data_IF_039126695887
#
_entry.id   IF_039126695887
#
_cell.length_a   1.000
_cell.length_b   1.000
_cell.length_c   1.000
_cell.angle_alpha   90.00
_cell.angle_beta   90.00
_cell.angle_gamma   90.00
#
_symmetry.space_group_name_H-M   'P 1'
#
loop_
_entity.id
_entity.type
_entity.pdbx_description
1 polymer ?
#
# COMPACT_ATOMS: atom_id res chain seq x y z
N UNK A 1 -4.39 83.76 -19.09
CA UNK A 1 -4.06 84.19 -20.67
C UNK A 1 -4.94 82.73 -21.49
N UNK A 2 -4.86 81.76 -21.57
CA UNK A 2 -5.95 80.94 -22.84
C UNK A 2 -7.09 81.53 -23.27
N UNK A 3 -8.19 82.31 -22.29
CA UNK A 3 -9.19 82.91 -22.57
C UNK A 3 -9.24 84.28 -23.38
N UNK A 4 -8.12 84.58 -23.78
CA UNK A 4 -7.82 86.42 -24.10
C UNK A 4 -7.24 85.63 -25.61
N UNK A 5 -6.65 84.93 -25.58
CA UNK A 5 -6.73 84.33 -27.13
C UNK A 5 -7.88 83.72 -28.46
N UNK A 6 -8.62 83.48 -27.42
CA UNK A 6 -9.63 82.61 -27.91
C UNK A 6 -10.66 83.79 -28.66
N UNK A 7 -10.86 84.71 -27.68
CA UNK A 7 -11.72 86.03 -28.07
C UNK A 7 -10.86 86.79 -28.98
N UNK A 8 -9.82 86.75 -29.30
CA UNK A 8 -9.02 87.57 -30.27
C UNK A 8 -9.55 86.91 -32.03
N UNK A 9 -9.14 85.40 -31.57
CA UNK A 9 -9.42 84.57 -32.84
C UNK A 9 -10.93 84.56 -33.23
N UNK A 10 -11.63 84.16 -32.29
CA UNK A 10 -13.23 84.97 -32.93
C UNK A 10 -13.20 86.00 -33.28
N UNK A 11 -12.84 86.68 -32.81
CA UNK A 11 -13.15 88.58 -33.35
C UNK A 11 -12.64 88.74 -34.74
N UNK A 12 -11.42 87.95 -35.12
CA UNK A 12 -10.68 88.22 -36.66
C UNK A 12 -11.23 87.17 -37.67
N UNK A 13 -12.07 85.72 -36.82
CA UNK A 13 -12.71 85.28 -37.69
C UNK A 13 -14.15 86.20 -38.22
N UNK A 14 -14.41 86.36 -37.01
CA UNK A 14 -16.29 87.03 -37.02
C UNK A 14 -15.92 88.31 -38.19
N UNK A 15 -14.79 89.25 -38.02
CA UNK A 15 -14.58 90.22 -38.93
C UNK A 15 -14.42 89.91 -40.21
N UNK A 16 -13.86 88.93 -41.16
CA UNK A 16 -13.55 87.99 -41.91
C UNK A 16 -14.55 87.18 -42.75
N UNK A 17 -15.36 86.69 -41.77
CA UNK A 17 -16.52 85.53 -42.20
C UNK A 17 -17.92 86.76 -42.84
N UNK A 18 -18.00 87.75 -41.70
CA UNK A 18 -19.19 88.99 -41.81
C UNK A 18 -18.24 89.56 -42.82
N UNK A 19 -17.03 89.86 -43.65
CA UNK A 19 -16.54 91.04 -44.60
C UNK A 19 -16.31 89.86 -45.71
N UNK A 20 -15.83 88.80 -45.81
CA UNK A 20 -15.38 88.46 -47.03
C UNK A 20 -16.84 87.68 -47.51
N UNK A 21 -17.17 86.62 -46.76
CA UNK A 21 -18.38 85.63 -47.01
C UNK A 21 -19.52 86.56 -47.34
N UNK A 22 -19.83 87.46 -46.26
CA UNK A 22 -21.38 88.29 -46.17
C UNK A 22 -21.21 89.36 -47.83
N UNK A 23 -19.82 90.17 -47.45
CA UNK A 23 -19.90 91.03 -48.84
C UNK A 23 -19.15 90.04 -50.14
N UNK A 24 -18.94 89.07 -50.03
CA UNK A 24 -19.25 88.50 -51.56
C UNK A 24 -20.73 87.43 -51.70
N UNK A 25 -21.11 87.78 -51.14
CA UNK A 25 -22.62 87.08 -50.95
C UNK A 25 -23.44 88.31 -51.25
N UNK A 26 -23.55 89.43 -50.82
CA UNK A 26 -24.17 90.79 -50.97
C UNK A 26 -23.84 91.15 -52.50
N UNK A 27 -22.66 90.92 -52.96
CA UNK A 27 -22.09 91.33 -54.37
C UNK A 27 -22.16 90.39 -55.63
N UNK A 28 -22.39 89.01 -54.63
CA UNK A 28 -23.28 87.75 -55.72
C UNK A 28 -24.52 88.22 -55.66
N UNK A 29 -25.96 88.67 -54.81
CA UNK A 29 -26.99 88.66 -55.17
C UNK A 29 -27.21 89.81 -55.88
N UNK A 30 -26.56 91.03 -55.84
CA UNK A 30 -26.76 92.40 -55.53
C UNK A 30 -26.64 92.81 -56.93
N UNK A 31 -25.08 92.07 -57.66
CA UNK A 31 -24.60 92.94 -59.15
C UNK A 31 -24.01 91.67 -59.91
N UNK A 32 -24.98 90.83 -60.12
CA UNK A 32 -24.82 89.84 -61.09
C UNK A 32 -23.94 89.45 -61.77
N UNK A 33 -22.54 89.65 -61.58
CA UNK A 33 -21.02 90.06 -62.29
C UNK A 33 -20.14 89.50 -61.45
N UNK A 34 -19.96 88.45 -61.86
CA UNK A 34 -19.03 87.02 -61.71
C UNK A 34 -18.64 86.28 -62.70
N UNK A 35 -18.29 86.89 -63.84
CA UNK A 35 -17.76 86.41 -64.71
C UNK A 35 -16.69 85.70 -64.28
N UNK A 36 -16.94 83.82 -64.25
CA UNK A 36 -16.10 82.98 -64.04
C UNK A 36 -15.01 83.11 -64.90
N UNK A 37 -13.93 83.25 -64.17
CA UNK A 37 -12.13 83.71 -65.11
C UNK A 37 -11.44 84.92 -64.64
N UNK A 38 -12.59 86.45 -64.20
CA UNK A 38 -11.81 87.21 -63.90
C UNK A 38 -11.07 87.79 -62.91
N UNK A 39 -9.91 87.93 -63.09
CA UNK A 39 -8.38 88.32 -61.86
C UNK A 39 -9.14 88.60 -60.51
N UNK A 40 -10.46 89.38 -60.74
CA UNK A 40 -10.68 89.42 -59.41
C UNK A 40 -11.75 88.60 -58.64
N UNK A 41 -11.85 87.68 -59.40
CA UNK A 41 -12.67 85.89 -58.73
C UNK A 41 -11.20 85.33 -58.81
N UNK A 42 -10.06 85.15 -58.98
CA UNK A 42 -8.63 84.52 -58.64
C UNK A 42 -8.43 84.70 -57.61
N UNK A 43 -8.40 86.63 -57.55
CA UNK A 43 -7.56 86.88 -56.23
C UNK A 43 -8.49 86.24 -55.15
N UNK A 44 -9.47 86.49 -55.01
CA UNK A 44 -10.73 86.05 -54.50
C UNK A 44 -10.21 84.47 -53.49
N UNK A 45 -10.07 83.74 -54.37
CA UNK A 45 -10.11 82.29 -54.67
C UNK A 45 -8.81 82.07 -53.80
N UNK A 46 -8.22 82.47 -54.31
CA UNK A 46 -6.19 82.82 -54.44
C UNK A 46 -6.63 83.09 -52.45
N UNK A 47 -6.76 84.15 -52.33
CA UNK A 47 -7.21 84.53 -50.84
C UNK A 47 -7.93 83.38 -49.67
N UNK A 48 -9.10 83.32 -49.90
CA UNK A 48 -10.11 82.04 -49.33
C UNK A 48 -9.21 80.73 -49.17
N UNK A 49 -8.68 80.30 -50.37
CA UNK A 49 -8.16 79.02 -50.25
C UNK A 49 -6.58 79.17 -49.63
N UNK A 50 -6.10 80.09 -49.37
CA UNK A 50 -5.07 80.16 -48.39
C UNK A 50 -5.08 80.40 -46.88
N UNK A 51 -6.57 81.08 -46.50
CA UNK A 51 -7.14 81.13 -45.49
C UNK A 51 -7.82 79.82 -45.11
N UNK A 52 -8.41 78.94 -45.82
CA UNK A 52 -8.39 77.32 -45.24
C UNK A 52 -7.73 76.92 -45.25
N UNK A 53 -6.32 76.45 -45.80
CA UNK A 53 -4.68 75.99 -45.92
C UNK A 53 -4.77 76.66 -44.44
N UNK A 54 -4.29 77.54 -43.87
CA UNK A 54 -3.68 78.02 -42.49
C UNK A 54 -4.55 77.94 -41.44
N UNK A 55 -5.82 77.63 -41.85
CA UNK A 55 -7.19 76.91 -40.57
C UNK A 55 -6.69 75.53 -40.72
N UNK A 56 -6.77 74.72 -41.74
CA UNK A 56 -6.40 73.49 -41.68
C UNK A 56 -5.07 72.89 -41.54
N UNK A 57 -4.01 73.85 -41.38
CA UNK A 57 -2.84 73.89 -40.72
C UNK A 57 -3.10 73.99 -39.49
N UNK A 58 -3.29 74.88 -39.13
CA UNK A 58 -3.80 75.21 -37.66
C UNK A 58 -4.58 74.08 -36.95
N UNK A 59 -6.00 73.63 -37.46
CA UNK A 59 -7.01 72.23 -36.92
C UNK A 59 -5.64 71.02 -36.88
N UNK A 60 -4.91 71.13 -38.18
CA UNK A 60 -4.05 69.95 -37.95
C UNK A 60 -3.40 69.79 -36.97
N UNK A 61 -2.73 70.76 -36.51
CA UNK A 61 -1.55 70.91 -35.21
C UNK A 61 -2.16 70.88 -33.85
N UNK A 62 -3.59 71.45 -33.49
CA UNK A 62 -4.42 70.82 -33.09
C UNK A 62 -4.84 69.52 -32.64
N UNK A 63 -5.19 68.95 -34.08
CA UNK A 63 -5.68 67.66 -33.57
C UNK A 63 -4.16 66.73 -33.80
N UNK A 64 -3.13 66.97 -34.04
CA UNK A 64 -1.84 66.49 -33.48
C UNK A 64 -1.48 66.15 -32.19
N UNK A 65 -1.82 67.62 -31.42
CA UNK A 65 -1.41 67.43 -29.87
C UNK A 65 -2.41 66.72 -29.24
N UNK A 66 -4.25 66.62 -29.61
CA UNK A 66 -4.70 65.62 -29.42
C UNK A 66 -4.32 64.52 -29.50
N UNK A 67 -3.97 64.15 -30.39
CA UNK A 67 -3.57 62.56 -30.86
C UNK A 67 -2.52 61.72 -29.88
N UNK A 68 -0.93 63.00 -30.11
CA UNK A 68 0.07 62.58 -29.34
C UNK A 68 -0.49 62.61 -27.41
N UNK A 69 -1.28 63.53 -26.91
CA UNK A 69 -1.69 63.45 -25.88
C UNK A 69 -2.62 62.00 -25.48
N UNK A 70 -3.30 61.15 -26.33
CA UNK A 70 -4.01 59.85 -26.25
C UNK A 70 -3.21 58.84 -26.60
N UNK A 71 -2.08 59.18 -27.32
CA UNK A 71 -0.85 58.12 -27.69
C UNK A 71 -0.31 58.25 -26.22
N UNK A 72 0.00 59.10 -25.78
CA UNK A 72 0.44 59.22 -24.32
C UNK A 72 -0.20 58.80 -23.18
N UNK A 73 -1.47 58.58 -23.12
CA UNK A 73 -2.22 58.19 -22.13
C UNK A 73 -2.12 56.72 -22.72
N UNK A 74 -2.86 56.51 -23.74
CA UNK A 74 -2.66 55.29 -23.68
C UNK A 74 -1.51 54.23 -23.08
N UNK A 75 -0.14 54.60 -23.91
CA UNK A 75 1.19 54.31 -23.19
C UNK A 75 1.32 53.77 -22.06
N UNK A 76 0.40 55.36 -21.50
CA UNK A 76 0.74 54.91 -19.80
C UNK A 76 -0.20 53.97 -18.97
N UNK A 77 -1.71 53.59 -19.70
CA UNK A 77 -1.92 52.46 -19.76
C UNK A 77 -1.98 51.17 -19.67
N UNK A 78 -1.03 51.12 -20.85
CA UNK A 78 -0.75 49.81 -21.16
C UNK A 78 0.68 49.43 -20.26
N UNK A 79 0.97 50.27 -19.58
CA UNK A 79 2.14 49.96 -18.52
C UNK A 79 1.37 49.65 -17.34
N UNK A 80 0.94 50.75 -17.46
CA UNK A 80 0.11 50.14 -15.71
C UNK A 80 -0.70 48.82 -15.85
N UNK A 81 -1.36 48.36 -16.95
CA UNK A 81 -2.24 47.25 -17.19
C UNK A 81 -1.21 46.18 -16.85
N UNK A 82 -0.01 46.49 -18.33
CA UNK A 82 0.96 45.06 -18.03
C UNK A 82 1.49 44.70 -16.75
N UNK A 83 1.96 45.82 -15.91
CA UNK A 83 2.54 46.01 -14.13
C UNK A 83 1.05 45.04 -13.37
N UNK A 84 0.24 45.28 -13.51
CA UNK A 84 -1.08 44.73 -12.87
C UNK A 84 -1.13 43.50 -13.14
N UNK A 85 -0.79 43.24 -14.84
CA UNK A 85 -0.84 41.59 -15.03
C UNK A 85 0.65 41.20 -14.28
N UNK A 86 1.75 41.46 -14.77
CA UNK A 86 2.93 40.88 -13.89
C UNK A 86 2.55 40.55 -12.25
N UNK A 87 1.57 41.50 -11.77
CA UNK A 87 1.30 41.06 -10.16
C UNK A 87 0.32 40.26 -10.14
N UNK A 88 -0.81 40.68 -10.64
CA UNK A 88 -1.74 39.66 -10.62
C UNK A 88 -1.13 37.90 -10.59
N UNK A 89 -0.55 37.50 -11.70
CA UNK A 89 0.66 36.83 -12.65
C UNK A 89 1.28 35.93 -11.15
N UNK A 90 2.12 36.78 -10.55
CA UNK A 90 2.99 36.62 -9.63
C UNK A 90 2.29 35.84 -8.28
N UNK A 91 1.10 36.74 -7.94
CA UNK A 91 0.23 36.49 -6.90
C UNK A 91 -0.32 34.80 -7.41
N UNK A 92 -1.20 34.90 -8.50
CA UNK A 92 -1.50 33.49 -9.01
C UNK A 92 -0.54 32.21 -8.62
N UNK A 93 0.72 32.40 -9.09
CA UNK A 93 1.35 31.88 -8.98
C UNK A 93 1.76 31.28 -7.47
N UNK A 94 1.42 32.39 -6.49
CA UNK A 94 2.01 32.15 -5.25
C UNK A 94 0.56 31.73 -4.72
N UNK A 95 -0.47 31.66 -4.77
CA UNK A 95 -1.50 31.05 -4.36
C UNK A 95 -1.60 29.62 -5.01
N UNK A 96 -1.71 29.38 -6.19
CA UNK A 96 -1.21 28.30 -6.75
C UNK A 96 -0.20 27.23 -5.87
N UNK A 97 0.91 27.70 -5.49
CA UNK A 97 2.20 27.03 -4.84
C UNK A 97 1.67 26.29 -3.66
N UNK A 98 0.59 27.66 -2.68
CA UNK A 98 0.11 27.12 -1.54
C UNK A 98 -1.20 25.89 -1.63
N UNK A 99 -1.79 25.94 -2.35
CA UNK A 99 -2.85 25.20 -2.97
C UNK A 99 -2.05 23.80 -2.90
N UNK A 100 -1.13 23.93 -3.56
CA UNK A 100 -0.53 22.22 -4.46
C UNK A 100 -0.07 21.62 -3.11
N UNK A 101 0.57 22.70 -2.09
CA UNK A 101 0.97 21.90 -0.80
C UNK A 101 0.28 21.39 -0.40
N UNK A 102 -0.78 22.64 0.12
CA UNK A 102 -2.16 21.88 0.40
C UNK A 102 -2.64 20.88 0.28
N UNK A 103 -3.34 20.49 -1.04
CA UNK A 103 -3.32 19.26 -2.00
C UNK A 103 -2.25 18.19 -1.35
N UNK A 104 -1.07 17.99 -1.98
CA UNK A 104 -0.54 17.29 -1.10
C UNK A 104 -0.24 16.51 -0.27
N UNK A 105 -0.78 17.43 1.40
CA UNK A 105 -0.40 16.99 2.19
C UNK A 105 -1.96 16.58 2.33
N UNK A 106 -2.79 16.77 1.95
CA UNK A 106 -4.34 16.29 2.15
C UNK A 106 -4.48 14.65 1.51
N UNK A 107 -3.26 14.69 0.07
CA UNK A 107 -3.59 13.56 -0.16
C UNK A 107 -2.36 12.35 0.74
N UNK A 108 -1.15 12.70 0.68
CA UNK A 108 -0.69 11.94 2.01
C UNK A 108 -1.23 11.39 3.11
N UNK A 109 -2.17 12.14 3.52
CA UNK A 109 -3.09 11.98 4.61
C UNK A 109 -4.14 11.03 4.69
N UNK A 110 -5.17 11.03 3.66
CA UNK A 110 -5.75 10.48 3.15
C UNK A 110 -4.96 9.05 2.86
N UNK A 111 -3.70 8.79 2.19
CA UNK A 111 -3.04 7.46 1.60
C UNK A 111 -2.75 6.73 2.53
N UNK A 112 -2.02 7.66 3.78
CA UNK A 112 -1.94 6.78 5.09
C UNK A 112 -2.85 6.57 5.89
N UNK A 113 -4.15 7.20 5.88
CA UNK A 113 -5.26 6.69 6.54
C UNK A 113 -6.27 5.78 5.76
N UNK A 114 -6.10 5.62 4.62
CA UNK A 114 -6.65 4.16 3.34
C UNK A 114 -6.13 3.33 3.79
N UNK A 115 -4.47 3.32 4.23
CA UNK A 115 -3.41 2.04 4.25
C UNK A 115 -3.64 1.71 5.87
N UNK A 116 -4.34 2.63 6.78
CA UNK A 116 -4.63 2.01 8.23
C UNK A 116 -5.70 1.09 8.01
N UNK A 117 -6.89 1.77 7.38
CA UNK A 117 -8.33 1.09 6.98
C UNK A 117 -8.38 -0.20 6.72
N UNK A 118 -7.03 -0.23 5.61
CA UNK A 118 -6.82 -1.88 5.20
C UNK A 118 -6.46 -2.25 6.24
N UNK A 119 -5.01 -1.88 7.13
CA UNK A 119 -4.99 -2.93 7.72
C UNK A 119 -5.83 -3.30 9.30
N UNK A 120 -6.61 -2.45 9.71
CA UNK A 120 -8.07 -2.27 10.71
C UNK A 120 -8.62 -3.45 9.63
N UNK A 121 -8.96 -3.80 8.66
CA UNK A 121 -10.21 -4.67 8.22
C UNK A 121 -9.61 -6.42 7.75
N UNK A 122 -8.37 -6.40 7.87
CA UNK A 122 -7.44 -7.74 7.97
C UNK A 122 -7.43 -8.08 9.14
N UNK A 123 -7.37 -6.79 10.50
CA UNK A 123 -6.98 -7.54 11.94
C UNK A 123 -8.43 -7.93 12.47
N UNK A 124 -9.54 -7.49 11.66
CA UNK A 124 -11.44 -7.72 12.04
C UNK A 124 -11.00 -9.63 11.22
N UNK A 125 -10.30 -9.33 10.34
CA UNK A 125 -10.88 -10.68 9.42
C UNK A 125 -9.90 -11.52 9.50
N UNK A 126 -8.92 -11.71 10.76
CA UNK A 126 -7.92 -13.08 10.17
C UNK A 126 -7.21 -12.98 11.60
N UNK A 127 -7.89 -11.83 13.04
CA UNK A 127 -7.38 -12.36 14.78
C UNK A 127 -5.87 -11.77 14.21
N UNK A 128 -5.24 -11.42 13.80
CA UNK A 128 -4.02 -10.45 13.39
C UNK A 128 -3.73 -9.09 14.46
N UNK A 129 -2.37 -8.79 14.87
CA UNK A 129 -1.87 -7.76 15.75
C UNK A 129 -0.89 -7.36 14.67
N UNK A 130 -1.48 -5.84 14.05
CA UNK A 130 -0.38 -5.04 13.42
C UNK A 130 0.52 -4.22 14.48
N UNK A 131 1.76 -4.67 14.67
CA UNK A 131 2.66 -3.53 15.63
C UNK A 131 3.60 -2.16 14.93
N UNK A 132 3.41 -1.36 15.30
CA UNK A 132 4.22 -0.29 14.59
C UNK A 132 3.69 0.06 13.40
N UNK A 133 2.18 0.34 13.03
CA UNK A 133 1.87 0.94 12.04
C UNK A 133 2.51 1.46 10.99
N UNK A 134 2.79 2.94 12.02
CA UNK A 134 3.45 3.83 11.11
C UNK A 134 4.76 3.78 10.97
N UNK A 135 5.81 2.68 11.74
CA UNK A 135 6.70 2.23 10.94
C UNK A 135 6.91 1.38 10.24
N UNK A 136 5.84 0.68 9.88
CA UNK A 136 5.50 -0.08 8.60
C UNK A 136 4.93 0.48 7.65
N UNK A 137 4.08 1.89 7.26
CA UNK A 137 3.90 2.12 6.69
C UNK A 137 4.77 3.43 6.33
N UNK A 138 5.86 3.86 6.85
CA UNK A 138 7.12 4.44 6.27
C UNK A 138 7.82 3.57 5.72
N UNK A 139 8.25 2.29 5.79
CA UNK A 139 9.19 1.19 4.95
C UNK A 139 8.71 0.57 3.21
N UNK A 140 7.19 1.20 3.56
CA UNK A 140 6.82 0.72 2.38
C UNK A 140 6.78 1.92 1.43
N UNK A 141 6.60 2.93 2.10
CA UNK A 141 6.11 4.22 1.48
C UNK A 141 7.51 4.96 1.76
N UNK A 142 8.46 5.14 1.75
CA UNK A 142 9.93 6.10 2.50
C UNK A 142 10.04 7.37 1.45
N UNK A 143 9.59 7.58 0.27
CA UNK A 143 9.41 8.75 -0.07
C UNK A 143 8.28 9.97 0.43
N UNK A 144 7.14 8.94 0.95
CA UNK A 144 6.03 9.38 0.82
C UNK A 144 6.26 11.03 1.95
N UNK A 145 6.35 12.29 2.24
CA UNK A 145 6.71 13.16 2.34
C UNK A 145 5.66 13.99 2.25
N UNK A 146 5.78 15.55 2.97
CA UNK A 146 4.31 16.50 3.07
C UNK A 146 4.70 16.91 2.08
N UNK A 147 5.18 17.32 0.83
CA UNK A 147 5.69 17.96 -0.31
C UNK A 147 5.37 16.77 -1.40
N UNK A 148 6.03 15.33 -1.35
CA UNK A 148 5.63 14.59 -2.15
C UNK A 148 4.59 13.25 -1.61
N UNK A 149 3.91 12.29 -2.78
CA UNK A 149 3.38 11.29 -2.46
C UNK A 149 2.69 10.32 -3.45
N UNK A 150 3.62 9.32 -3.53
CA UNK A 150 3.59 7.99 -4.55
C UNK A 150 3.23 6.92 -4.17
N UNK A 151 1.58 6.43 -4.93
CA UNK A 151 1.26 5.40 -4.99
C UNK A 151 1.36 4.15 -5.24
N UNK A 152 2.07 4.35 -6.11
CA UNK A 152 2.85 3.03 -6.29
C UNK A 152 4.65 2.67 -5.95
N UNK A 153 4.77 1.77 -6.11
CA UNK A 153 6.24 0.70 -5.38
C UNK A 153 6.52 -0.17 -6.40
N UNK A 154 7.69 0.34 -6.69
CA UNK A 154 8.60 -0.43 -7.48
C UNK A 154 9.27 -1.87 -6.67
N UNK A 155 8.90 -3.08 -7.20
CA UNK A 155 9.16 -4.36 -6.65
C UNK A 155 10.86 -4.43 -6.82
N UNK A 156 11.75 -3.50 -7.62
CA UNK A 156 13.06 -3.54 -8.07
C UNK A 156 13.95 -2.63 -7.51
N UNK A 157 13.38 -1.90 -6.32
CA UNK A 157 14.03 -1.27 -5.87
C UNK A 157 14.89 -1.77 -4.85
N UNK A 158 16.68 -0.99 -4.83
CA UNK A 158 17.26 -1.82 -3.75
C UNK A 158 16.78 -0.82 -2.41
N UNK A 159 15.54 -1.17 -1.99
CA UNK A 159 15.24 -0.06 -0.48
C UNK A 159 14.94 -1.26 0.74
N UNK A 160 16.31 -1.46 1.60
CA UNK A 160 16.10 -2.25 2.76
C UNK A 160 14.77 -2.39 3.39
N UNK A 161 14.00 -3.25 3.56
CA UNK A 161 12.67 -3.36 4.23
C UNK A 161 11.41 -3.34 3.63
N UNK A 162 11.82 -2.97 1.93
CA UNK A 162 10.84 -2.62 1.23
C UNK A 162 9.76 -3.74 1.06
N UNK A 163 8.59 -3.74 0.30
CA UNK A 163 7.75 -4.09 -0.68
C UNK A 163 8.71 -5.24 -1.49
N UNK A 164 9.81 -4.91 -2.38
CA UNK A 164 10.63 -5.52 -2.82
C UNK A 164 10.97 -6.95 -1.99
N UNK A 165 11.53 -6.49 -1.01
CA UNK A 165 12.37 -7.69 -0.09
C UNK A 165 11.18 -8.58 0.18
N UNK A 166 9.59 -7.86 0.60
CA UNK A 166 8.84 -8.89 1.23
C UNK A 166 8.76 -9.89 0.08
N UNK A 167 8.63 -9.19 -1.44
CA UNK A 167 7.77 -9.96 -2.25
C UNK A 167 9.14 -10.94 -2.86
N UNK A 168 10.29 -10.93 -2.55
CA UNK A 168 11.77 -11.52 -2.78
C UNK A 168 11.19 -12.78 -1.43
N UNK A 169 11.28 -12.45 -0.13
CA UNK A 169 10.87 -13.50 0.98
C UNK A 169 9.90 -14.24 0.25
N UNK A 170 8.45 -14.04 0.02
CA UNK A 170 7.32 -14.24 -0.41
C UNK A 170 7.80 -15.45 -1.58
N UNK A 171 8.23 -15.12 -2.78
CA UNK A 171 8.88 -16.32 -3.39
C UNK A 171 10.09 -17.28 -2.78
N UNK A 172 11.26 -16.76 -2.12
CA UNK A 172 11.64 -17.96 -1.33
C UNK A 172 10.81 -19.00 -0.84
N UNK A 173 9.90 -18.34 0.09
CA UNK A 173 9.27 -19.06 0.62
C UNK A 173 8.30 -20.50 -0.16
N UNK A 174 7.49 -19.48 -0.77
CA UNK A 174 7.19 -20.56 -2.09
C UNK A 174 8.18 -21.47 -2.77
N UNK A 175 9.30 -21.08 -3.04
CA UNK A 175 9.87 -22.55 -3.39
C UNK A 175 10.70 -23.36 -2.46
N UNK A 176 10.67 -22.65 -1.21
CA UNK A 176 11.22 -23.51 -0.23
C UNK A 176 10.05 -24.81 0.28
N UNK A 177 8.61 -24.75 -0.53
CA UNK A 177 7.70 -25.85 -0.39
C UNK A 177 7.82 -27.04 -1.19
N UNK A 178 8.38 -26.46 -2.57
CA UNK A 178 8.72 -28.04 -3.51
C UNK A 178 9.56 -28.73 -3.23
N UNK A 179 10.25 -28.51 -2.48
CA UNK A 179 12.14 -29.15 -1.81
C UNK A 179 11.70 -29.47 -0.98
N UNK A 180 10.41 -29.66 0.25
CA UNK A 180 9.94 -30.65 1.25
C UNK A 180 9.88 -32.42 0.59
N UNK A 181 9.20 -32.44 -0.46
CA UNK A 181 8.86 -33.58 -1.52
C UNK A 181 10.19 -34.57 -1.76
N UNK A 182 11.28 -33.81 -1.99
CA UNK A 182 13.06 -34.26 -2.38
C UNK A 182 13.88 -34.45 -1.30
N UNK A 183 13.50 -34.58 0.03
CA UNK A 183 14.59 -34.09 0.82
C UNK A 183 14.14 -35.31 2.04
N UNK A 184 15.07 -35.95 3.14
CA UNK A 184 15.02 -36.91 3.61
C UNK A 184 15.86 -36.50 4.77
N UNK A 185 15.32 -37.31 6.18
CA UNK A 185 16.09 -37.38 7.38
C UNK A 185 16.70 -35.76 7.97
N UNK A 186 17.92 -35.47 8.37
CA UNK A 186 18.55 -34.16 8.62
C UNK A 186 18.45 -33.62 7.84
N UNK A 187 18.55 -33.68 6.32
CA UNK A 187 18.27 -32.15 5.38
C UNK A 187 16.80 -31.82 5.53
N UNK A 188 15.93 -32.80 5.64
CA UNK A 188 14.61 -32.06 6.21
C UNK A 188 14.58 -31.05 6.91
N UNK A 189 15.22 -31.32 8.56
CA UNK A 189 15.10 -30.51 9.68
C UNK A 189 15.74 -29.70 9.33
N UNK A 190 17.05 -29.64 8.61
CA UNK A 190 17.49 -28.40 8.96
C UNK A 190 17.09 -27.11 7.28
N UNK A 191 16.50 -27.62 6.51
CA UNK A 191 15.66 -27.68 5.55
C UNK A 191 14.22 -26.47 6.39
N UNK A 192 13.49 -27.11 7.01
CA UNK A 192 12.53 -26.79 7.36
C UNK A 192 12.85 -25.63 8.93
N UNK A 193 14.08 -25.59 9.51
CA UNK A 193 14.39 -24.41 10.10
C UNK A 193 14.48 -23.51 9.63
N UNK A 194 15.30 -23.85 8.45
CA UNK A 194 15.40 -22.27 7.61
C UNK A 194 14.30 -21.75 7.19
N UNK A 195 13.18 -22.88 6.94
CA UNK A 195 11.75 -22.38 6.25
C UNK A 195 11.17 -21.71 7.04
N UNK A 196 11.44 -22.18 8.67
CA UNK A 196 10.65 -21.61 9.64
C UNK A 196 11.31 -20.00 9.78
N UNK A 197 12.19 -19.78 10.02
CA UNK A 197 12.90 -18.82 10.14
C UNK A 197 12.43 -17.70 8.91
N UNK A 198 12.50 -18.17 7.54
CA UNK A 198 12.03 -17.43 5.92
C UNK A 198 10.64 -17.06 6.83
N UNK A 199 9.75 -17.69 7.07
CA UNK A 199 8.24 -17.38 7.96
C UNK A 199 8.67 -16.18 8.65
N UNK A 200 8.90 -16.50 9.82
CA UNK A 200 8.94 -15.57 10.62
C UNK A 200 9.67 -14.22 10.55
N UNK A 201 10.72 -14.07 9.49
CA UNK A 201 11.19 -12.89 9.25
C UNK A 201 10.14 -12.22 8.69
N UNK A 202 9.22 -13.07 7.37
CA UNK A 202 8.11 -12.32 6.78
C UNK A 202 7.06 -12.00 7.80
N UNK A 203 6.77 -12.52 8.75
CA UNK A 203 6.10 -12.21 9.38
C UNK A 203 6.32 -10.43 10.32
N UNK A 204 7.59 -10.87 10.22
CA UNK A 204 8.25 -9.44 10.79
C UNK A 204 8.39 -8.58 10.49
N UNK A 205 8.47 -8.63 8.35
CA UNK A 205 8.18 -7.30 7.93
C UNK A 205 7.09 -7.22 7.57
N UNK A 206 5.82 -8.23 7.50
CA UNK A 206 4.34 -7.46 7.79
C UNK A 206 4.12 -6.60 8.73
N UNK A 207 4.58 -7.04 9.69
CA UNK A 207 4.24 -6.16 10.92
C UNK A 207 3.25 -6.73 11.56
N UNK A 208 2.62 -8.07 11.39
CA UNK A 208 1.57 -8.96 12.60
C UNK A 208 2.57 -9.59 13.30
N UNK A 209 1.54 -9.47 14.53
CA UNK A 209 1.82 -10.55 15.15
C UNK A 209 0.39 -11.70 15.76
N UNK A 210 0.57 -13.22 15.23
CA UNK A 210 -0.79 -14.02 15.44
C UNK A 210 -0.93 -13.97 17.08
N UNK A 211 -2.34 -13.57 16.93
CA UNK A 211 -2.80 -13.74 18.82
C UNK A 211 -2.12 -15.05 19.48
N UNK A 212 -1.53 -14.83 20.04
CA UNK A 212 -1.24 -16.29 20.99
C UNK A 212 -1.89 -16.53 22.25
N UNK A 213 -2.56 -17.83 22.04
CA UNK A 213 -3.60 -18.04 23.10
C UNK A 213 -3.30 -19.36 23.98
N UNK A 214 -1.46 -19.74 23.79
CA UNK A 214 -1.08 -21.22 24.05
C UNK A 214 -1.47 -22.53 23.70
N UNK A 215 -1.72 -22.00 22.44
CA UNK A 215 -1.97 -23.55 21.34
C UNK A 215 -1.21 -24.41 21.45
N UNK A 216 -1.74 -25.58 21.87
CA UNK A 216 -1.04 -26.87 21.35
C UNK A 216 -0.20 -26.99 20.13
N UNK A 217 1.00 -27.10 19.94
CA UNK A 217 1.49 -26.98 18.12
C UNK A 217 1.78 -25.76 18.18
N UNK A 218 2.09 -24.74 18.68
CA UNK A 218 2.23 -23.19 18.67
C UNK A 218 3.45 -23.46 18.40
N UNK A 219 4.49 -23.16 17.49
CA UNK A 219 5.78 -22.76 17.66
C UNK A 219 6.13 -21.62 17.63
N UNK A 220 7.20 -21.32 18.11
CA UNK A 220 7.45 -19.81 18.74
C UNK A 220 8.99 -20.03 18.70
N UNK A 221 8.95 -18.77 17.87
CA UNK A 221 10.86 -18.11 17.95
C UNK A 221 11.69 -18.02 19.53
N UNK A 222 12.02 -18.66 19.95
CA UNK A 222 12.91 -18.85 21.08
C UNK A 222 13.87 -17.82 20.84
N UNK A 223 13.59 -16.61 21.29
CA UNK A 223 14.91 -15.68 21.82
C UNK A 223 14.71 -15.24 23.60
N UNK A 224 15.85 -15.80 24.22
CA UNK A 224 15.82 -16.20 26.13
C UNK A 224 15.47 -14.45 26.71
N UNK A 225 15.68 -13.48 25.46
CA UNK A 225 15.25 -11.89 26.29
C UNK A 225 14.03 -10.84 25.87
N UNK A 226 13.02 -12.19 25.75
CA UNK A 226 11.81 -11.58 24.94
C UNK A 226 10.81 -12.09 25.84
N UNK A 227 10.08 -10.86 26.60
CA UNK A 227 8.85 -11.29 27.68
C UNK A 227 8.00 -11.95 26.77
N UNK A 228 7.71 -11.87 25.54
CA UNK A 228 6.57 -12.31 24.37
C UNK A 228 7.60 -13.06 22.86
N UNK A 229 7.07 -14.34 22.88
CA UNK A 229 7.67 -15.15 22.14
C UNK A 229 7.22 -15.51 20.87
N UNK A 230 7.83 -14.42 19.73
CA UNK A 230 7.60 -14.48 18.29
C UNK A 230 6.57 -15.60 17.94
N UNK A 231 4.95 -15.63 17.95
CA UNK A 231 4.45 -17.09 17.16
C UNK A 231 4.67 -16.84 16.14
N UNK A 232 5.06 -18.17 15.60
CA UNK A 232 5.27 -18.34 13.92
C UNK A 232 3.82 -19.00 13.52
N UNK A 233 3.76 -20.02 13.45
CA UNK A 233 2.62 -20.70 13.52
C UNK A 233 1.98 -22.01 14.07
N UNK A 234 1.22 -22.46 14.06
CA UNK A 234 0.63 -24.08 14.71
C UNK A 234 0.81 -24.77 13.81
N UNK A 235 1.77 -26.03 14.09
CA UNK A 235 1.54 -27.38 13.37
C UNK A 235 0.22 -27.67 13.06
N UNK A 236 -0.78 -27.85 13.50
CA UNK A 236 -2.17 -28.45 13.40
C UNK A 236 -2.98 -27.37 12.73
N UNK A 237 -2.69 -25.94 12.17
CA UNK A 237 -3.31 -25.13 11.33
C UNK A 237 -2.22 -23.97 10.65
N UNK A 238 -1.16 -24.87 10.21
CA UNK A 238 -0.11 -24.07 9.91
C UNK A 238 -0.80 -23.29 8.05
N UNK A 239 -1.44 -24.14 7.24
CA UNK A 239 -2.16 -23.67 6.53
C UNK A 239 -3.00 -22.35 6.85
N UNK A 240 -3.68 -22.14 8.02
CA UNK A 240 -4.18 -20.75 8.34
C UNK A 240 -3.12 -19.63 8.63
N UNK A 241 -1.96 -19.82 8.95
CA UNK A 241 -1.02 -18.60 8.88
C UNK A 241 -0.38 -18.43 7.34
N UNK A 242 -0.36 -19.44 6.67
CA UNK A 242 0.11 -19.35 5.46
C UNK A 242 -1.18 -18.41 4.66
N UNK A 243 -2.16 -18.84 4.74
CA UNK A 243 -3.06 -18.00 4.02
C UNK A 243 -3.42 -16.57 4.45
N UNK A 244 -3.33 -16.70 6.03
CA UNK A 244 -3.28 -14.99 5.96
C UNK A 244 -2.15 -14.08 5.62
N UNK A 245 -0.84 -14.73 5.66
CA UNK A 245 0.15 -13.93 5.88
C UNK A 245 0.58 -13.42 4.00
N UNK A 246 -0.45 -14.71 3.47
CA UNK A 246 -0.43 -14.50 1.95
C UNK A 246 -1.33 -13.13 1.40
N UNK A 247 -2.32 -13.23 2.37
CA UNK A 247 -3.58 -12.51 2.29
C UNK A 247 -3.01 -10.81 2.23
N UNK A 248 -2.72 -10.81 3.14
CA UNK A 248 -1.94 -9.62 4.25
C UNK A 248 -0.83 -9.06 2.89
N UNK A 249 0.01 -9.71 2.54
CA UNK A 249 0.76 -9.08 1.14
C UNK A 249 0.70 -8.83 0.12
N UNK A 250 -0.80 -9.99 -0.16
CA UNK A 250 -1.74 -9.19 -1.48
C UNK A 250 -2.43 -8.41 -1.41
N UNK A 251 -3.30 -7.71 -0.14
CA UNK A 251 -4.06 -6.46 -0.15
C UNK A 251 -2.85 -5.85 0.00
N UNK A 252 -1.40 -5.95 0.72
CA UNK A 252 -0.35 -4.81 -0.02
C UNK A 252 0.17 -4.55 -1.60
N UNK A 253 0.18 -5.77 -2.15
CA UNK A 253 0.45 -5.43 -3.33
C UNK A 253 -0.70 -4.63 -4.18
N UNK A 254 -1.79 -4.94 -3.96
CA UNK A 254 -2.92 -4.22 -4.45
C UNK A 254 -2.96 -2.90 -4.43
N UNK A 255 -3.01 -2.17 -2.67
CA UNK A 255 -2.82 -1.20 -2.23
C UNK A 255 -1.39 0.09 -3.08
N UNK A 256 -0.72 -0.51 -3.61
CA UNK A 256 0.68 -0.51 -4.11
C UNK A 256 0.50 -0.58 -5.56
N UNK A 257 -0.44 -0.50 -6.15
CA UNK A 257 -1.02 -0.86 -7.74
C UNK A 257 -0.35 -2.33 -8.77
N UNK A 258 0.50 -2.85 -7.75
CA UNK A 258 0.93 -4.10 -7.93
C UNK A 258 -0.06 -5.58 -8.40
N UNK A 259 0.50 -6.25 -9.56
CA UNK A 259 0.03 -7.30 -9.52
C UNK A 259 0.66 -8.29 -8.49
N UNK A 260 -0.80 -9.28 -8.00
CA UNK A 260 -0.79 -10.11 -7.37
C UNK A 260 -0.26 -11.40 -7.72
N UNK A 261 1.01 -12.26 -7.29
CA UNK A 261 1.51 -13.69 -7.91
C UNK A 261 0.65 -14.52 -7.25
N UNK A 262 1.09 -15.79 -7.93
CA UNK A 262 0.26 -16.83 -7.32
C UNK A 262 0.14 -17.45 -5.86
N UNK A 263 -1.32 -18.09 -5.63
CA UNK A 263 -1.51 -18.45 -4.34
C UNK A 263 -0.70 -19.92 -4.39
N UNK A 264 0.25 -20.30 -2.93
CA UNK A 264 1.06 -20.65 -2.53
C UNK A 264 0.44 -21.84 -1.78
N UNK A 265 -1.10 -22.08 -1.61
CA UNK A 265 -1.78 -22.78 -0.25
C UNK A 265 -1.72 -24.06 -1.09
N UNK A 266 -2.19 -24.36 -2.30
CA UNK A 266 -1.04 -25.48 -3.42
C UNK A 266 -0.36 -26.53 -2.94
N UNK A 267 1.14 -25.66 -2.46
CA UNK A 267 2.14 -26.27 -2.44
C UNK A 267 2.91 -26.78 -1.22
N UNK A 268 1.66 -26.38 -0.09
CA UNK A 268 1.81 -26.91 1.15
C UNK A 268 1.16 -29.08 0.97
N UNK A 269 2.15 -29.36 0.96
CA UNK A 269 2.70 -31.10 0.42
C UNK A 269 1.83 -31.76 2.28
N UNK A 270 1.46 -33.28 2.16
CA UNK A 270 1.92 -33.87 3.02
C UNK A 270 3.24 -33.90 3.61
N UNK A 271 4.02 -33.97 2.72
CA UNK A 271 5.30 -33.91 3.07
C UNK A 271 6.36 -32.83 4.36
N UNK A 272 5.58 -31.84 3.77
CA UNK A 272 5.52 -30.22 4.64
C UNK A 272 4.93 -30.72 6.14
N UNK A 273 3.52 -31.23 6.03
CA UNK A 273 3.30 -31.54 7.34
C UNK A 273 3.85 -32.74 7.82
N UNK A 274 4.50 -33.60 7.68
CA UNK A 274 5.47 -34.77 8.11
C UNK A 274 6.74 -33.89 8.73
N UNK A 275 7.12 -33.47 7.94
CA UNK A 275 8.42 -32.29 8.08
C UNK A 275 8.23 -31.72 9.60
N UNK A 276 6.98 -30.64 9.45
CA UNK A 276 6.72 -30.31 10.82
C UNK A 276 6.31 -31.07 11.91
N UNK A 277 5.77 -32.52 11.82
CA UNK A 277 5.26 -33.28 12.75
C UNK A 277 6.84 -34.23 13.19
N UNK A 278 7.65 -33.82 12.35
CA UNK A 278 9.05 -34.56 12.97
C UNK A 278 9.77 -33.45 14.00
N UNK A 279 9.75 -32.15 13.28
CA UNK A 279 9.73 -31.16 14.38
C UNK A 279 9.39 -30.96 15.84
N UNK A 280 7.74 -31.04 15.86
CA UNK A 280 7.46 -31.25 17.12
C UNK A 280 7.95 -32.31 17.93
N UNK A 281 8.19 -33.49 17.43
CA UNK A 281 8.84 -34.27 17.82
C UNK A 281 10.24 -34.39 18.85
N UNK A 282 10.77 -33.89 17.67
CA UNK A 282 12.24 -33.93 18.48
C UNK A 282 12.90 -33.04 19.42
N UNK A 283 13.89 -32.97 20.20
CA UNK A 283 14.39 -32.06 21.32
C UNK A 283 15.41 -31.72 20.18
N UNK A 284 15.10 -30.17 19.48
CA UNK A 284 15.76 -29.47 18.99
C UNK A 284 16.69 -28.52 19.46
N UNK A 285 17.46 -28.97 20.69
CA UNK A 285 18.64 -28.38 21.50
C UNK A 285 19.71 -26.87 20.76
N UNK A 286 19.73 -27.09 19.63
CA UNK A 286 20.11 -26.44 18.93
C UNK A 286 19.45 -25.28 17.81
N UNK A 287 17.91 -25.36 17.95
CA UNK A 287 17.01 -24.54 16.93
C UNK A 287 16.50 -23.53 17.81
N UNK A 288 16.41 -22.55 17.32
CA UNK A 288 15.96 -21.18 18.00
C UNK A 288 14.46 -21.37 18.04
N UNK A 289 13.56 -22.69 17.63
CA UNK A 289 12.46 -22.52 17.56
C UNK A 289 11.75 -23.79 19.03
N UNK A 290 10.97 -23.42 19.73
CA UNK A 290 10.43 -23.96 20.58
C UNK A 290 8.76 -24.37 20.35
N UNK A 291 8.43 -25.77 20.76
CA UNK A 291 6.85 -26.03 20.26
C UNK A 291 6.49 -26.08 21.36
N UNK A 292 5.09 -25.48 21.35
CA UNK A 292 4.31 -25.99 22.65
C UNK A 292 3.48 -26.82 23.06
N UNK A 293 3.87 -28.08 23.55
CA UNK A 293 3.40 -28.97 24.12
C UNK A 293 2.10 -28.95 24.87
N UNK A 294 1.93 -28.25 25.39
CA UNK A 294 0.86 -27.67 26.74
C UNK A 294 0.77 -29.03 27.51
N UNK A 295 0.01 -29.30 28.50
CA UNK A 295 -0.21 -30.57 29.43
C UNK A 295 -0.57 -31.88 29.10
N UNK A 296 -1.31 -31.68 27.75
CA UNK A 296 -0.75 -33.03 26.95
C UNK A 296 0.65 -33.72 26.30
N UNK A 297 1.51 -32.77 26.51
CA UNK A 297 2.64 -33.34 25.92
C UNK A 297 3.18 -34.90 26.50
N UNK A 298 3.11 -35.19 27.31
CA UNK A 298 3.73 -36.44 27.68
C UNK A 298 2.86 -37.30 26.96
N UNK A 299 1.82 -37.26 27.03
CA UNK A 299 0.99 -38.35 25.71
C UNK A 299 1.24 -38.01 24.14
N UNK A 300 1.14 -36.91 23.66
CA UNK A 300 1.87 -36.68 22.32
C UNK A 300 3.40 -37.44 22.11
N UNK A 301 3.84 -37.39 22.90
CA UNK A 301 5.16 -37.73 23.00
C UNK A 301 5.46 -39.02 23.21
N UNK A 302 4.67 -40.07 23.48
CA UNK A 302 4.00 -41.53 23.88
C UNK A 302 3.90 -41.48 22.31
N UNK A 303 2.87 -41.28 21.60
CA UNK A 303 2.23 -41.00 20.32
C UNK A 303 2.94 -41.60 19.76
N UNK A 304 3.69 -40.33 19.53
CA UNK A 304 5.17 -39.77 18.40
C UNK A 304 5.96 -40.76 18.73
N UNK A 305 6.40 -41.44 19.76
CA UNK A 305 7.38 -41.96 19.74
C UNK A 305 7.47 -43.68 19.27
N UNK A 306 6.10 -44.04 19.73
CA UNK A 306 5.41 -45.39 18.87
C UNK A 306 5.74 -45.38 17.48
N UNK A 307 5.15 -43.77 16.92
CA UNK A 307 4.58 -44.22 15.45
C UNK A 307 6.15 -43.76 14.72
N UNK A 308 7.05 -43.51 15.01
CA UNK A 308 8.52 -43.64 14.88
C UNK A 308 9.07 -44.95 14.79
N UNK A 309 8.88 -45.91 16.26
CA UNK A 309 8.96 -47.37 15.78
C UNK A 309 8.43 -47.83 14.49
N UNK A 310 6.95 -47.71 14.96
CA UNK A 310 6.46 -48.12 13.83
C UNK A 310 6.94 -48.19 12.12
N UNK A 311 7.28 -46.71 12.19
CA UNK A 311 7.60 -46.01 10.42
C UNK A 311 8.97 -46.94 10.28
N UNK A 312 10.12 -46.83 11.45
CA UNK A 312 11.42 -47.34 11.17
C UNK A 312 11.45 -48.63 10.78
N UNK A 313 10.60 -49.54 11.68
CA UNK A 313 11.03 -51.37 11.71
C UNK A 313 10.11 -51.54 10.37
N UNK A 314 10.58 -52.24 9.54
CA UNK A 314 9.62 -52.86 8.10
C UNK A 314 8.61 -53.68 8.52
N UNK A 315 8.96 -54.51 9.26
CA UNK A 315 7.82 -55.16 10.14
C UNK A 315 6.39 -55.00 10.64
N UNK A 316 6.68 -53.43 10.68
CA UNK A 316 5.51 -52.97 11.74
C UNK A 316 4.76 -52.22 10.82
N UNK A 317 5.84 -51.46 9.84
CA UNK A 317 5.00 -51.56 8.52
C UNK A 317 4.23 -51.95 7.54
N UNK A 318 4.83 -53.28 7.65
CA UNK A 318 3.98 -53.88 6.44
C UNK A 318 2.42 -54.93 7.52
N UNK A 319 2.15 -54.53 8.78
CA UNK A 319 1.27 -54.72 9.49
C UNK A 319 -0.07 -53.63 9.01
N UNK A 320 -1.13 -54.18 9.30
CA UNK A 320 -2.47 -53.78 8.58
C UNK A 320 -3.06 -52.65 9.85
N UNK A 321 -2.87 -53.08 11.06
CA UNK A 321 -3.06 -52.63 12.63
C UNK A 321 -2.40 -51.70 12.63
N UNK A 322 -1.20 -52.15 12.74
CA UNK A 322 -0.03 -50.70 12.88
C UNK A 322 -0.10 -49.77 12.14
N UNK A 323 -0.32 -49.72 10.60
CA UNK A 323 0.11 -48.94 9.74
C UNK A 323 -1.01 -48.25 9.50
N UNK A 324 -2.33 -48.20 10.09
CA UNK A 324 -3.94 -47.71 10.04
C UNK A 324 -3.55 -46.95 11.37
N UNK A 325 -3.37 -47.47 12.44
CA UNK A 325 -2.99 -46.18 13.66
C UNK A 325 -1.94 -45.37 13.41
N UNK A 326 -1.14 -45.81 12.44
CA UNK A 326 0.02 -44.81 12.33
C UNK A 326 -0.88 -43.70 11.19
N UNK A 327 -1.36 -44.11 10.21
CA UNK A 327 -2.32 -42.84 9.57
C UNK A 327 -3.36 -42.34 10.37
N UNK A 328 -3.73 -42.64 11.16
CA UNK A 328 -5.07 -42.09 11.65
C UNK A 328 -4.21 -40.57 12.81
N UNK A 329 -2.79 -41.21 13.54
CA UNK A 329 -1.89 -39.85 14.19
C UNK A 329 -1.55 -39.12 13.00
N UNK A 330 -1.20 -39.20 11.96
CA UNK A 330 -1.55 -37.88 10.85
C UNK A 330 -2.48 -37.59 10.55
N UNK A 331 -3.72 -38.24 10.49
CA UNK A 331 -4.94 -37.31 10.36
C UNK A 331 -5.31 -36.52 11.39
N UNK A 332 -5.16 -37.20 12.81
CA UNK A 332 -4.85 -36.35 14.11
C UNK A 332 -4.40 -34.90 14.18
N UNK A 333 -3.12 -34.97 13.33
CA UNK A 333 -2.23 -33.30 13.25
C UNK A 333 -2.67 -32.91 12.04
N UNK A 334 -3.24 -33.23 10.88
CA UNK A 334 -3.46 -32.85 10.18
C UNK A 334 -5.08 -31.80 10.13
N UNK A 335 -5.97 -31.77 11.38
CA UNK A 335 -7.18 -31.45 11.85
C UNK A 335 -6.93 -30.53 13.07
N UNK A 336 -7.32 -28.90 12.50
CA UNK A 336 -7.12 -28.02 13.17
C UNK A 336 -7.92 -27.82 14.14
N UNK A 337 -8.68 -28.80 14.65
CA UNK A 337 -9.76 -28.36 15.92
C UNK A 337 -8.68 -29.15 17.11
N UNK A 338 -7.70 -29.79 16.70
CA UNK A 338 -6.51 -30.47 17.58
C UNK A 338 -5.58 -29.64 17.90
N UNK A 339 -5.80 -28.48 17.90
CA UNK A 339 -4.91 -26.80 18.39
C UNK A 339 -5.18 -26.90 20.13
N UNK A 340 -6.88 -27.14 20.30
CA UNK A 340 -6.99 -26.90 21.62
C UNK A 340 -7.74 -28.27 22.38
N UNK A 341 -6.64 -29.63 22.17
CA UNK A 341 -6.80 -30.35 22.70
C UNK A 341 -5.94 -29.81 24.05
N UNK A 342 -6.59 -30.20 25.32
CA UNK A 342 -6.36 -30.23 26.18
C UNK A 342 -6.33 -31.54 27.41
N UNK A 343 -6.36 -31.73 28.78
CA UNK A 343 -6.53 -32.74 29.43
C UNK A 343 -7.83 -32.83 29.32
N UNK A 344 -8.83 -31.52 30.03
CA UNK A 344 -9.79 -31.38 30.02
C UNK A 344 -10.88 -32.21 28.87
N UNK A 345 -10.64 -31.66 27.37
CA UNK A 345 -10.95 -31.97 26.33
C UNK A 345 -10.44 -32.82 25.91
N UNK A 346 -9.72 -34.50 26.36
CA UNK A 346 -8.80 -34.86 25.22
C UNK A 346 -9.63 -36.19 25.14
N UNK A 347 -10.72 -36.35 24.39
CA UNK A 347 -11.36 -37.52 23.90
C UNK A 347 -10.83 -37.96 22.70
N UNK A 348 -10.59 -37.01 21.77
CA UNK A 348 -9.90 -37.73 20.52
C UNK A 348 -8.02 -38.07 20.67
N UNK A 349 -7.48 -37.63 21.53
CA UNK A 349 -6.24 -38.16 22.44
C UNK A 349 -6.27 -39.46 22.86
N UNK A 350 -7.31 -39.49 23.82
CA UNK A 350 -7.70 -41.19 24.57
C UNK A 350 -8.14 -41.84 23.49
N UNK A 351 -9.02 -41.53 22.41
CA UNK A 351 -9.81 -42.47 21.28
C UNK A 351 -8.43 -43.11 20.67
N UNK A 352 -7.35 -42.42 20.60
CA UNK A 352 -5.92 -42.80 19.88
C UNK A 352 -5.23 -43.56 20.34
N UNK A 353 -4.95 -42.91 22.07
CA UNK A 353 -3.95 -44.24 23.23
C UNK A 353 -4.84 -45.83 23.16
N UNK A 354 -6.34 -45.75 23.29
CA UNK A 354 -6.91 -47.26 22.57
C UNK A 354 -6.96 -47.70 21.45
N UNK A 355 -6.46 -46.93 20.60
CA UNK A 355 -6.76 -47.17 19.56
C UNK A 355 -4.81 -48.03 18.78
N UNK A 356 -3.79 -47.41 19.70
CA UNK A 356 -2.56 -47.86 19.69
C UNK A 356 -2.83 -48.89 20.58
N UNK A 357 -3.09 -49.04 21.71
CA UNK A 357 -3.02 -50.37 22.50
C UNK A 357 -3.70 -51.80 21.43
N UNK A 358 -4.68 -51.19 21.57
CA UNK A 358 -5.54 -52.16 20.26
C UNK A 358 -4.81 -52.84 19.06
N UNK A 359 -3.79 -51.84 18.60
CA UNK A 359 -3.23 -52.11 17.54
C UNK A 359 -1.94 -53.02 17.58
N UNK A 360 -1.72 -52.87 18.99
CA UNK A 360 0.07 -53.56 19.73
C UNK A 360 -0.60 -54.69 19.84
N UNK A 361 -1.54 -54.85 20.74
CA UNK A 361 -2.07 -55.95 21.47
C UNK A 361 -2.36 -57.19 19.60
N UNK A 362 -3.29 -56.55 19.02
CA UNK A 362 -3.46 -57.41 17.74
C UNK A 362 -2.23 -57.40 16.89
N UNK A 363 -1.10 -57.48 16.55
CA UNK A 363 -0.08 -57.27 15.99
C UNK A 363 1.07 -58.63 16.89
N UNK A 364 0.68 -58.27 17.78
CA UNK A 364 1.39 -59.47 18.83
C UNK A 364 0.53 -60.58 18.62
N UNK A 365 -0.58 -60.87 18.94
CA UNK A 365 -1.59 -62.38 18.32
C UNK A 365 -1.43 -62.64 17.14
N UNK A 366 -1.38 -62.02 16.23
CA UNK A 366 -0.90 -62.41 14.27
C UNK A 366 0.60 -63.03 14.35
N UNK A 367 0.90 -62.63 15.38
CA UNK A 367 2.70 -62.73 14.98
C UNK A 367 3.65 -63.63 16.00
N UNK A 368 2.57 -64.54 16.45
CA UNK A 368 2.90 -65.77 17.80
C UNK A 368 4.28 -64.69 18.43
N UNK A 369 4.44 -63.59 19.09
CA UNK A 369 4.97 -63.07 19.96
C UNK A 369 6.60 -62.63 19.28
N UNK A 370 6.56 -62.66 18.17
CA UNK A 370 7.94 -62.00 17.50
C UNK A 370 7.73 -60.45 17.55
N UNK A 371 9.22 -60.07 18.05
CA UNK A 371 9.17 -58.67 18.19
C UNK A 371 8.73 -58.12 19.23
N UNK A 372 9.36 -58.17 20.82
CA UNK A 372 9.05 -57.92 21.83
C UNK A 372 8.95 -55.82 22.52
N UNK A 373 9.90 -55.03 21.38
CA UNK A 373 9.75 -54.03 21.50
C UNK A 373 8.74 -53.01 21.49
N UNK A 374 7.46 -53.43 20.90
CA UNK A 374 6.14 -52.70 21.29
C UNK A 374 5.83 -53.33 22.06
N UNK A 375 5.53 -54.24 23.08
CA UNK A 375 5.04 -54.82 24.12
C UNK A 375 5.41 -54.08 25.40
N UNK A 376 6.79 -53.41 25.28
CA UNK A 376 7.26 -52.22 26.66
C UNK A 376 6.29 -50.89 26.78
N UNK A 377 5.57 -51.01 25.80
CA UNK A 377 4.66 -49.28 25.45
C UNK A 377 3.65 -49.50 26.24
N UNK A 378 2.81 -50.93 26.12
CA UNK A 378 1.42 -51.71 26.31
C UNK A 378 1.37 -50.68 27.89
N UNK A 379 2.32 -51.50 28.90
CA UNK A 379 2.13 -51.20 30.32
C UNK A 379 1.87 -49.21 30.46
N UNK A 380 2.73 -48.93 29.91
CA UNK A 380 3.29 -47.00 29.39
C UNK A 380 1.82 -46.31 29.04
N UNK A 381 1.08 -47.25 28.16
CA UNK A 381 -0.36 -46.62 27.74
C UNK A 381 -1.59 -47.16 28.44
N UNK A 382 -1.55 -47.81 28.96
CA UNK A 382 -2.56 -48.21 30.12
C UNK A 382 -2.36 -47.19 31.48
N UNK A 383 -1.36 -47.28 31.91
CA UNK A 383 -1.18 -46.09 32.94
C UNK A 383 -1.36 -44.60 32.44
N UNK A 384 -0.94 -44.13 30.50
CA UNK A 384 -1.50 -42.88 30.64
C UNK A 384 -3.07 -43.01 30.47
N UNK A 385 -3.52 -44.03 29.63
CA UNK A 385 -5.23 -44.70 29.26
C UNK A 385 -5.94 -44.17 30.57
N UNK A 386 -5.47 -44.67 31.83
CA UNK A 386 -6.48 -44.62 33.01
C UNK A 386 -5.82 -43.16 33.56
N UNK A 387 -4.74 -42.61 33.58
CA UNK A 387 -4.11 -40.96 34.14
C UNK A 387 -5.27 -40.22 33.42
N UNK A 388 -5.90 -40.27 32.04
CA UNK A 388 -6.29 -39.35 31.64
C UNK A 388 -7.79 -39.63 31.21
N UNK A 389 -8.27 -40.51 31.98
CA UNK A 389 -9.30 -41.20 31.95
C UNK A 389 -9.90 -40.59 33.32
N UNK A 390 -9.15 -40.92 34.83
CA UNK A 390 -9.54 -40.00 35.95
C UNK A 390 -9.59 -38.57 35.86
N UNK A 391 -8.83 -37.97 34.55
CA UNK A 391 -8.74 -36.73 34.49
C UNK A 391 -10.30 -36.03 34.12
N UNK A 392 -10.74 -36.78 32.82
CA UNK A 392 -12.19 -36.80 32.69
C UNK A 392 -12.91 -36.66 33.21
N UNK A 393 -12.95 -37.93 34.15
CA UNK A 393 -13.58 -38.25 35.70
C UNK A 393 -14.50 -37.21 36.67
N UNK A 394 -12.95 -36.15 36.65
CA UNK A 394 -13.20 -34.91 37.67
C UNK A 394 -12.94 -33.99 37.06
N UNK A 395 -13.31 -33.25 36.18
CA UNK A 395 -13.35 -31.92 36.07
C UNK A 395 -13.32 -30.88 36.88
N UNK A 396 -12.23 -30.28 37.36
CA UNK A 396 -11.58 -30.00 38.16
C UNK A 396 -12.79 -28.28 38.16
#
# INVERSE_FOLDING_TARGET
MKKLGTFFFAGMAGVLLGGLVLGFLVDLIFSNWVDSGSTTFGNWAMWTGAFFTLFAALAAGIAAKGALSTLSFMRNQHVQITEENSQRFIHEQAVWGEQREMLLFQKQREHKQEFYNVLDNLQKEHSIEFYQRSKFYSSLFPENKFNYCNYHIELNEDIADSLGDINFLFSKISSSFEKFGQLSGEKTSEHLEKHLSDISTFSSMLHINFQDNGEVGNIYWDVDQLEKKPHILNIFDSLHTTIVMQEVFFELLGFSGNTQPKSINHQRTSFYQNALLGFFKCRHYRSRFNVEKGEVSVYLDLILTVCEVINRTPVYRKDRNLWSYYNSVQRFFLNPKNKKVTLDNSKDLLDLLDRLKSAIILFHKEKDGANKPLEQFILTIEAQVSSLRNNNSNPL
#
